data_IF_220284372229
#
_entry.id   IF_220284372229
#
_cell.length_a   1.000
_cell.length_b   1.000
_cell.length_c   1.000
_cell.angle_alpha   90.00
_cell.angle_beta   90.00
_cell.angle_gamma   90.00
#
_symmetry.space_group_name_H-M   'P 1'
#
loop_
_entity.id
_entity.type
_entity.pdbx_description
1 polymer ?
#
# COMPACT_ATOMS: atom_id res chain seq x y z
N UNK A 1 2.22 -6.58 2.48
CA UNK A 1 3.34 -7.70 3.01
C UNK A 1 4.63 -6.17 3.49
N UNK A 2 4.46 -5.51 2.58
CA UNK A 2 5.77 -4.57 2.87
C UNK A 2 5.93 -3.96 4.11
N UNK A 3 4.63 -3.54 4.93
CA UNK A 3 5.20 -3.29 6.79
C UNK A 3 5.87 -4.50 7.29
N UNK A 4 5.91 -5.37 6.69
CA UNK A 4 7.39 -6.71 7.70
C UNK A 4 8.37 -6.39 7.09
N UNK A 5 8.47 -6.05 5.63
CA UNK A 5 9.89 -5.92 4.98
C UNK A 5 10.40 -4.83 5.09
N UNK A 6 10.23 -3.79 4.64
CA UNK A 6 10.62 -2.52 5.09
C UNK A 6 11.31 -1.96 6.75
N UNK A 7 10.77 -3.17 7.73
CA UNK A 7 11.04 -2.93 9.40
C UNK A 7 12.08 -3.84 8.96
N UNK A 8 12.07 -5.12 8.37
CA UNK A 8 13.63 -6.01 8.62
C UNK A 8 13.52 -7.06 7.63
N UNK A 9 14.39 -6.52 5.87
CA UNK A 9 14.68 -7.40 5.34
C UNK A 9 14.42 -8.62 4.89
N UNK A 10 15.15 -9.31 6.18
CA UNK A 10 15.24 -11.01 6.64
C UNK A 10 13.94 -11.55 6.55
N UNK A 11 12.44 -10.62 7.06
CA UNK A 11 11.40 -11.17 6.80
C UNK A 11 10.79 -11.53 5.43
N UNK A 12 11.98 -11.28 4.39
CA UNK A 12 11.25 -11.71 2.85
C UNK A 12 11.78 -13.52 2.79
N UNK A 13 12.21 -13.97 4.00
CA UNK A 13 12.35 -15.25 4.10
C UNK A 13 11.68 -16.12 4.94
N UNK A 14 11.00 -15.14 5.72
CA UNK A 14 9.68 -16.17 6.46
C UNK A 14 9.07 -16.45 5.68
N UNK A 15 8.06 -17.15 5.54
CA UNK A 15 6.77 -17.61 5.01
C UNK A 15 5.43 -17.23 6.08
N UNK A 16 5.40 -17.26 7.20
CA UNK A 16 4.47 -17.13 8.32
C UNK A 16 4.14 -15.86 7.96
N UNK A 17 5.45 -15.09 7.80
CA UNK A 17 5.17 -13.52 7.96
C UNK A 17 4.57 -13.11 6.60
N UNK A 18 5.38 -13.51 5.55
CA UNK A 18 4.86 -13.35 3.98
C UNK A 18 3.14 -13.58 4.02
N UNK A 19 2.79 -14.64 4.40
CA UNK A 19 1.34 -14.86 4.31
C UNK A 19 0.38 -14.25 4.92
N UNK A 20 0.98 -13.99 6.67
CA UNK A 20 0.32 -12.60 7.38
C UNK A 20 -0.09 -11.41 6.86
N UNK A 21 0.84 -10.74 6.10
CA UNK A 21 1.37 -9.80 4.82
C UNK A 21 0.05 -9.80 3.76
N UNK A 22 0.33 -10.90 2.94
CA UNK A 22 -0.96 -10.99 2.16
C UNK A 22 -2.21 -11.52 2.13
N UNK A 23 -2.23 -11.70 3.72
CA UNK A 23 -3.73 -11.77 3.79
C UNK A 23 -4.55 -10.25 3.89
N UNK A 24 -3.60 -8.69 4.06
CA UNK A 24 -4.37 -8.25 4.11
C UNK A 24 -4.80 -7.30 2.93
N UNK A 25 -4.42 -7.50 1.40
CA UNK A 25 -4.87 -7.34 0.11
C UNK A 25 -5.44 -8.34 -0.04
N UNK A 26 -5.68 -9.49 0.39
CA UNK A 26 -6.57 -10.62 -0.45
C UNK A 26 -8.21 -10.86 0.32
N UNK A 27 -7.75 -10.67 1.61
CA UNK A 27 -9.10 -11.51 2.33
C UNK A 27 -9.42 -10.12 3.31
N UNK A 28 -8.87 -9.09 3.61
CA UNK A 28 -9.00 -7.81 4.61
C UNK A 28 -9.27 -6.66 3.86
N UNK A 29 -9.19 -6.68 2.47
CA UNK A 29 -9.49 -5.39 1.70
C UNK A 29 -11.01 -5.78 1.55
N UNK A 30 -11.16 -6.72 0.58
CA UNK A 30 -12.78 -6.75 0.22
C UNK A 30 -13.83 -7.13 1.58
N UNK A 31 -13.02 -7.51 2.93
CA UNK A 31 -13.81 -7.82 3.82
C UNK A 31 -14.59 -5.50 4.32
N UNK A 32 -13.16 -5.03 4.62
CA UNK A 32 -13.79 -3.82 4.45
C UNK A 32 -14.34 -3.03 3.70
N UNK A 33 -14.11 -3.08 2.22
CA UNK A 33 -14.77 -2.34 1.38
C UNK A 33 -16.31 -3.20 1.18
N UNK A 34 -16.69 -4.09 1.83
CA UNK A 34 -18.10 -4.84 1.53
C UNK A 34 -18.82 -3.97 2.92
N UNK A 35 -17.79 -4.05 4.33
CA UNK A 35 -18.51 -3.35 5.43
C UNK A 35 -18.61 -2.03 5.19
N UNK A 36 -17.88 -1.15 4.67
CA UNK A 36 -18.02 0.22 4.20
C UNK A 36 -19.44 0.48 3.11
N UNK A 37 -19.26 -0.24 2.16
CA UNK A 37 -20.54 -0.17 1.13
C UNK A 37 -21.83 -0.53 2.61
N UNK A 38 -21.95 -1.35 2.82
CA UNK A 38 -23.14 -1.86 3.72
C UNK A 38 -23.11 -0.34 4.66
N UNK A 39 -22.76 0.46 5.28
CA UNK A 39 -22.52 1.55 5.69
C UNK A 39 -22.45 2.71 4.91
N UNK A 40 -22.20 2.93 3.88
CA UNK A 40 -22.23 3.94 3.20
C UNK A 40 -21.67 4.87 3.45
N UNK A 41 -20.14 4.76 3.23
CA UNK A 41 -19.10 5.23 3.72
C UNK A 41 -17.62 5.53 3.16
N UNK A 42 -17.24 6.33 2.88
CA UNK A 42 -16.30 6.57 1.86
C UNK A 42 -15.28 6.75 2.81
N UNK A 43 -14.02 5.51 2.56
CA UNK A 43 -12.60 5.69 3.46
C UNK A 43 -11.36 6.33 2.32
N UNK A 44 -9.87 6.47 3.15
CA UNK A 44 -8.78 6.70 2.80
C UNK A 44 -7.81 5.38 3.19
N UNK A 45 -7.31 4.54 2.19
CA UNK A 45 -6.51 3.74 1.97
C UNK A 45 -5.02 4.12 1.29
N UNK A 46 -4.06 4.22 2.42
CA UNK A 46 -2.90 4.30 2.21
C UNK A 46 -1.79 3.33 1.94
N UNK A 47 -1.47 3.33 0.31
CA UNK A 47 -0.73 1.87 -0.03
C UNK A 47 0.93 2.32 -0.38
N UNK A 48 1.86 1.22 -0.21
CA UNK A 48 2.76 1.13 -0.51
C UNK A 48 2.81 1.14 -1.78
N UNK A 49 3.73 1.29 -2.29
CA UNK A 49 3.70 1.12 -4.37
C UNK A 49 4.11 -0.20 -5.09
N UNK A 50 4.48 -0.88 -3.87
CA UNK A 50 5.47 -2.52 -3.59
C UNK A 50 4.35 -3.53 -3.48
N UNK A 51 3.53 -2.84 -2.60
CA UNK A 51 2.43 -3.93 -1.86
C UNK A 51 0.76 -3.93 -3.31
N UNK A 52 0.94 -2.26 -3.88
CA UNK A 52 0.08 -2.46 -5.12
C UNK A 52 0.44 -2.92 -6.24
N UNK A 53 1.78 -3.01 -6.70
CA UNK A 53 2.30 -3.53 -8.24
C UNK A 53 1.90 -5.10 -7.87
N UNK A 54 2.16 -5.52 -6.35
CA UNK A 54 1.79 -7.05 -5.89
C UNK A 54 0.23 -7.50 -6.33
N UNK A 55 -0.22 -6.64 -5.31
CA UNK A 55 -2.41 -6.93 -5.90
C UNK A 55 -2.77 -5.25 -5.94
N UNK A 56 -3.06 -5.64 -7.98
CA UNK A 56 -3.38 -4.36 -8.36
C UNK A 56 -4.66 -4.30 -8.21
N UNK A 57 -5.54 -5.82 -8.22
CA UNK A 57 -6.72 -5.80 -8.39
C UNK A 57 -6.99 -5.55 -6.79
N UNK A 58 -6.55 -5.50 -5.54
CA UNK A 58 -6.99 -4.65 -4.64
C UNK A 58 -7.17 -3.08 -4.61
N UNK A 59 -6.19 -2.76 -5.15
CA UNK A 59 -5.84 -1.25 -5.30
C UNK A 59 -6.98 -1.00 -6.29
N UNK A 60 -8.08 -1.39 -7.52
CA UNK A 60 -8.63 -1.16 -8.42
C UNK A 60 -10.18 -1.54 -7.63
N UNK A 61 -10.51 -2.45 -6.78
CA UNK A 61 -11.66 -2.58 -6.38
C UNK A 61 -12.03 -1.23 -5.15
N UNK A 62 -10.63 -0.96 -4.49
CA UNK A 62 -10.77 0.47 -3.21
C UNK A 62 -10.70 1.33 -4.71
N UNK A 63 -10.57 1.54 -5.37
CA UNK A 63 -11.12 2.76 -6.78
C UNK A 63 -12.52 2.18 -7.09
N UNK A 64 -12.53 1.11 -7.58
CA UNK A 64 -13.87 1.17 -7.95
C UNK A 64 -15.03 1.35 -6.87
N UNK A 65 -14.83 1.09 -5.32
CA UNK A 65 -15.77 1.49 -4.30
C UNK A 65 -15.39 2.75 -4.36
N UNK A 66 -14.81 3.58 -4.90
CA UNK A 66 -15.31 5.31 -4.66
C UNK A 66 -14.39 5.70 -3.78
N UNK A 67 -13.67 4.90 -3.02
CA UNK A 67 -12.21 5.26 -2.16
C UNK A 67 -11.31 6.24 -2.26
N UNK A 68 -10.62 6.85 -1.53
CA UNK A 68 -9.50 7.98 -2.33
C UNK A 68 -8.22 6.30 -1.34
N UNK A 69 -7.35 6.70 -2.94
CA UNK A 69 -5.92 5.96 -2.55
C UNK A 69 -4.64 6.84 -2.48
N UNK A 70 -4.19 6.73 -0.93
CA UNK A 70 -2.93 7.28 -0.70
C UNK A 70 -1.55 7.19 -0.74
N UNK A 71 -0.92 7.65 -1.61
CA UNK A 71 0.48 7.17 -1.29
C UNK A 71 1.31 6.97 0.33
N UNK A 72 1.84 5.78 0.32
CA UNK A 72 2.51 5.62 1.62
C UNK A 72 3.80 5.19 1.14
N UNK A 73 4.94 5.77 0.26
CA UNK A 73 6.38 5.55 0.13
C UNK A 73 6.02 4.03 -0.77
N UNK A 74 7.44 3.54 -1.65
CA UNK A 74 7.45 2.30 -2.73
C UNK A 74 7.09 0.76 -1.41
N UNK A 75 8.32 1.19 -0.81
CA UNK A 75 8.82 -0.42 0.23
C UNK A 75 8.03 -0.55 1.91
N UNK A 76 7.15 1.06 2.09
CA UNK A 76 7.22 0.64 3.49
C UNK A 76 8.94 0.82 4.44
N UNK A 77 10.01 1.26 3.82
CA UNK A 77 11.33 1.15 4.91
C UNK A 77 10.74 2.93 5.56
N UNK A 78 11.14 3.15 6.71
CA UNK A 78 11.34 4.36 7.60
C UNK A 78 12.12 4.95 6.70
N UNK A 79 11.48 6.58 6.53
CA UNK A 79 11.99 7.81 5.60
C UNK A 79 13.70 8.00 6.30
N UNK A 80 13.83 7.80 7.99
CA UNK A 80 14.70 7.97 8.78
C UNK A 80 16.19 7.10 7.97
N UNK A 81 16.06 5.85 7.17
CA UNK A 81 17.25 5.00 6.53
C UNK A 81 17.52 5.48 5.43
N UNK A 82 16.67 6.92 4.65
CA UNK A 82 16.81 7.03 3.14
C UNK A 82 17.87 8.61 3.21
N UNK A 83 19.04 8.75 2.28
CA UNK A 83 19.65 9.88 1.90
C UNK A 83 18.32 10.98 1.15
N UNK A 84 18.61 11.67 1.04
CA UNK A 84 17.77 12.73 0.12
C UNK A 84 17.14 12.35 -1.14
N UNK A 85 18.33 11.58 -1.86
CA UNK A 85 17.99 11.17 -2.93
C UNK A 85 16.92 10.24 -3.21
N UNK A 86 17.59 8.91 -1.89
CA UNK A 86 16.44 7.63 -2.03
C UNK A 86 15.49 8.04 -1.45
N UNK A 87 15.09 8.52 -0.45
CA UNK A 87 13.60 8.83 -0.44
C UNK A 87 13.07 9.87 -1.80
N UNK A 88 13.69 10.52 -2.19
CA UNK A 88 12.72 11.12 -3.60
C UNK A 88 12.60 9.98 -4.22
N UNK A 89 13.93 8.97 -5.12
CA UNK A 89 13.44 7.46 -5.23
C UNK A 89 12.17 6.59 -5.46
N UNK A 90 12.22 7.27 -3.90
CA UNK A 90 11.04 6.01 -3.23
C UNK A 90 9.85 6.44 -3.45
N UNK A 91 9.82 7.46 -3.25
CA UNK A 91 8.18 8.43 -3.57
C UNK A 91 7.96 8.69 -4.71
N UNK A 92 9.23 8.35 -5.96
CA UNK A 92 8.89 8.67 -6.97
C UNK A 92 8.14 7.05 -7.42
N UNK A 93 8.90 6.11 -7.07
CA UNK A 93 8.48 4.99 -7.27
C UNK A 93 7.31 4.86 -6.97
N UNK A 94 6.60 5.02 -5.85
CA UNK A 94 5.69 4.47 -5.26
C UNK A 94 4.70 5.50 -5.79
N UNK A 95 4.59 6.60 -6.43
CA UNK A 95 3.58 7.22 -6.48
C UNK A 95 3.56 6.95 -8.39
N UNK A 96 4.17 6.44 -9.14
CA UNK A 96 3.98 5.89 -10.57
C UNK A 96 3.46 4.12 -10.28
N UNK A 97 3.65 3.61 -9.40
CA UNK A 97 2.75 2.10 -9.16
C UNK A 97 1.76 2.52 -8.82
N UNK A 98 1.21 3.72 -8.06
CA UNK A 98 -0.49 3.84 -7.83
C UNK A 98 -1.07 4.54 -8.81
N UNK A 99 -0.26 5.24 -10.09
CA UNK A 99 -1.18 6.06 -10.81
C UNK A 99 -0.88 5.23 -12.02
N UNK A 100 0.15 4.17 -12.20
CA UNK A 100 -0.42 3.36 -13.49
C UNK A 100 -1.06 2.38 -13.37
N UNK A 101 -2.27 2.65 -12.03
CA UNK A 101 -3.31 1.87 -11.75
C UNK A 101 -4.79 2.54 -11.27
N UNK A 102 -4.23 3.52 -12.04
CA UNK A 102 -5.27 4.63 -12.09
C UNK A 102 -5.70 5.36 -11.00
N UNK A 103 -5.22 5.30 -9.85
CA UNK A 103 -5.43 6.31 -8.66
C UNK A 103 -4.94 7.48 -9.01
N UNK A 104 -6.10 8.41 -8.40
CA UNK A 104 -5.31 9.99 -8.21
C UNK A 104 -4.67 10.31 -7.22
N UNK A 105 -3.65 10.55 -6.99
CA UNK A 105 -3.18 10.67 -5.78
C UNK A 105 -2.99 12.03 -5.20
N UNK A 106 -3.55 12.19 -4.13
CA UNK A 106 -3.88 13.30 -3.95
C UNK A 106 -3.51 13.51 -1.99
N UNK A 107 -3.04 12.52 -1.69
CA UNK A 107 -2.98 12.41 -0.24
C UNK A 107 -1.12 11.20 -0.30
N UNK A 108 -0.53 12.21 0.99
CA UNK A 108 0.88 11.27 1.25
C UNK A 108 0.57 10.76 3.15
N UNK A 109 0.92 10.01 3.26
CA UNK A 109 1.19 9.67 4.58
C UNK A 109 2.84 8.76 4.80
N UNK A 110 4.00 9.13 5.71
CA UNK A 110 5.15 8.74 5.38
C UNK A 110 5.12 7.15 6.16
N UNK A 111 5.64 6.16 5.64
CA UNK A 111 6.31 5.14 6.52
C UNK A 111 6.60 4.98 8.03
N UNK A 112 6.30 4.13 8.61
CA UNK A 112 7.02 4.37 10.43
C UNK A 112 8.35 4.42 10.55
#
# INVERSE_FOLDING_TARGET
EEVWIGEDPQNAFRPGVLSQGAYGPKVAVPLILDLLAQHGISASFFVSGRDAERHPQAIRSIIAGGHEVGHHGYTHTSVLQFTEEEEREELKRGLNALTELGAAITGYRSPS
#
